data_IF_372724495412
#
_entry.id   IF_372724495412
#
_cell.length_a   1.000
_cell.length_b   1.000
_cell.length_c   1.000
_cell.angle_alpha   90.00
_cell.angle_beta   90.00
_cell.angle_gamma   90.00
#
_symmetry.space_group_name_H-M   'P 1'
#
loop_
_entity.id
_entity.type
_entity.pdbx_description
1 polymer ?
#
# COMPACT_ATOMS: atom_id res chain seq x y z
N UNK A 1 9.55 -6.87 -10.53
CA UNK A 1 9.39 -5.68 -10.42
C UNK A 1 9.18 -5.08 -9.04
N UNK A 2 9.52 -3.73 -9.09
CA UNK A 2 9.24 -2.65 -7.23
C UNK A 2 8.81 -1.43 -7.96
N UNK A 3 7.52 -1.15 -6.76
CA UNK A 3 7.15 0.12 -7.38
C UNK A 3 7.86 1.54 -7.08
N UNK A 4 8.11 2.30 -8.31
CA UNK A 4 8.44 3.48 -8.53
C UNK A 4 8.74 4.37 -7.35
N UNK A 5 9.43 5.10 -7.46
CA UNK A 5 9.91 6.71 -6.91
C UNK A 5 8.05 7.48 -6.87
N UNK A 6 7.27 7.55 -8.51
CA UNK A 6 6.34 7.86 -8.68
C UNK A 6 5.07 7.09 -7.94
N UNK A 7 5.40 5.70 -7.93
CA UNK A 7 3.97 5.31 -7.71
C UNK A 7 4.25 5.39 -5.83
N UNK A 8 5.33 4.95 -5.21
CA UNK A 8 5.53 5.68 -3.97
C UNK A 8 4.93 6.99 -3.48
N UNK A 9 5.29 7.86 -4.06
CA UNK A 9 4.93 9.23 -4.05
C UNK A 9 3.40 9.33 -4.06
N UNK A 10 2.96 8.92 -5.01
CA UNK A 10 1.30 8.66 -5.17
C UNK A 10 0.40 8.13 -3.72
N UNK A 11 1.25 6.67 -3.39
CA UNK A 11 0.53 6.00 -2.26
C UNK A 11 0.45 7.17 -0.85
N UNK A 12 1.54 7.29 -0.82
CA UNK A 12 2.19 8.91 0.22
C UNK A 12 0.97 10.01 0.45
N UNK A 13 0.96 10.33 -0.89
CA UNK A 13 -0.09 11.25 -0.71
C UNK A 13 -1.70 11.20 -0.17
N UNK A 14 -2.29 9.75 -0.43
CA UNK A 14 -3.20 9.38 0.04
C UNK A 14 -3.02 8.60 1.42
N UNK A 15 -2.19 7.73 2.03
CA UNK A 15 -2.25 7.62 3.45
C UNK A 15 -2.09 8.49 4.35
N UNK A 16 -1.10 9.52 3.83
CA UNK A 16 -0.49 10.81 4.92
C UNK A 16 0.02 10.18 5.83
N UNK A 17 1.35 10.30 6.62
CA UNK A 17 1.56 10.15 7.37
C UNK A 17 1.49 10.79 8.56
N UNK A 18 0.56 9.88 9.59
CA UNK A 18 -0.47 10.70 10.07
C UNK A 18 0.40 11.08 12.03
N UNK A 19 -0.09 11.76 13.01
CA UNK A 19 0.31 11.89 14.64
C UNK A 19 1.80 12.93 14.48
N UNK A 20 2.15 13.70 13.64
CA UNK A 20 3.02 14.42 13.49
C UNK A 20 3.66 15.24 15.24
N UNK A 21 4.54 15.20 15.55
CA UNK A 21 5.29 15.42 17.18
C UNK A 21 6.33 16.72 17.09
N UNK A 22 6.17 17.28 15.49
CA UNK A 22 7.35 17.95 15.15
C UNK A 22 8.44 17.08 15.21
N UNK A 23 9.78 18.45 14.13
CA UNK A 23 11.20 17.61 14.01
C UNK A 23 10.86 16.69 13.10
N UNK A 24 9.81 16.05 12.16
CA UNK A 24 10.19 15.32 11.52
C UNK A 24 9.82 14.18 12.23
N UNK A 25 9.15 13.77 13.39
CA UNK A 25 8.99 12.80 13.79
C UNK A 25 7.53 12.61 14.08
N UNK A 26 6.90 10.86 14.09
CA UNK A 26 5.83 10.74 14.12
C UNK A 26 5.78 9.48 15.37
N UNK A 27 4.48 9.97 15.79
CA UNK A 27 4.20 8.68 16.88
C UNK A 27 3.59 8.20 16.51
N UNK A 28 3.29 6.52 17.37
CA UNK A 28 2.62 5.69 17.48
C UNK A 28 0.90 6.23 17.71
N UNK A 29 -0.16 5.85 17.70
CA UNK A 29 -2.03 6.24 17.95
C UNK A 29 -2.34 4.84 17.78
N UNK A 30 -3.93 5.19 18.24
CA UNK A 30 -4.61 3.90 18.29
C UNK A 30 -5.69 4.58 16.77
N UNK A 31 -6.09 3.76 15.84
CA UNK A 31 -7.21 4.57 15.07
C UNK A 31 -8.49 4.20 15.60
N UNK A 32 -9.16 4.63 14.62
CA UNK A 32 -10.52 4.37 15.50
C UNK A 32 -11.30 3.50 15.25
N UNK A 33 -10.47 2.35 14.91
CA UNK A 33 -11.07 0.75 15.17
C UNK A 33 -10.74 -0.19 16.39
N UNK A 34 -9.43 0.90 16.53
CA UNK A 34 -8.57 0.17 18.15
C UNK A 34 -7.51 -0.24 17.59
N UNK A 35 -6.83 0.03 16.28
CA UNK A 35 -5.65 -1.03 15.91
C UNK A 35 -4.38 0.00 16.06
N UNK A 36 -3.75 -0.06 16.79
CA UNK A 36 -2.23 0.18 16.97
C UNK A 36 -1.09 0.80 15.75
N UNK A 37 -1.71 1.90 15.59
CA UNK A 37 -0.82 2.20 13.63
C UNK A 37 0.51 3.29 14.15
N UNK A 38 1.28 3.32 13.07
CA UNK A 38 2.22 4.04 12.89
C UNK A 38 2.63 4.54 11.72
N UNK A 39 3.27 5.75 11.43
CA UNK A 39 3.97 6.09 10.12
C UNK A 39 2.75 6.61 9.08
N UNK A 40 2.85 5.20 8.15
CA UNK A 40 2.20 5.67 6.60
C UNK A 40 0.57 4.23 6.95
N UNK A 41 0.38 4.26 8.17
CA UNK A 41 -0.42 3.32 8.19
C UNK A 41 -0.13 1.67 8.65
N UNK A 42 0.83 2.08 8.78
CA UNK A 42 1.93 0.50 9.38
C UNK A 42 1.26 0.16 10.76
N UNK A 43 1.00 -1.56 10.72
CA UNK A 43 0.51 -2.06 12.27
C UNK A 43 1.64 -2.80 12.83
N UNK A 44 1.20 -3.53 13.80
CA UNK A 44 1.71 -5.13 14.19
C UNK A 44 1.40 -6.08 13.54
N UNK A 45 0.64 -6.24 12.33
CA UNK A 45 0.38 -7.83 11.78
C UNK A 45 2.04 -7.71 11.04
N UNK A 46 2.88 -6.27 11.05
CA UNK A 46 4.38 -6.87 9.88
C UNK A 46 5.49 -6.70 10.81
N UNK A 47 6.58 -6.91 10.40
CA UNK A 47 7.72 -6.16 10.79
C UNK A 47 7.60 -4.80 10.09
N UNK A 48 8.51 -3.95 11.40
CA UNK A 48 8.65 -4.32 12.79
C UNK A 48 7.95 -4.29 13.71
N UNK A 49 8.01 -4.37 14.75
CA UNK A 49 6.46 -4.51 15.69
C UNK A 49 7.06 -3.23 16.50
N UNK A 50 5.79 -2.58 17.12
CA UNK A 50 5.99 -1.29 17.76
C UNK A 50 4.70 -1.00 18.81
N UNK A 51 5.04 -0.43 19.98
CA UNK A 51 4.09 -0.01 20.97
C UNK A 51 3.56 1.47 20.64
N UNK A 52 2.79 1.32 22.33
CA UNK A 52 2.25 3.14 21.83
C UNK A 52 2.90 4.29 22.24
N UNK A 53 4.21 4.07 22.98
CA UNK A 53 5.43 4.91 23.18
C UNK A 53 5.97 5.22 21.92
N UNK A 54 5.85 3.75 20.99
CA UNK A 54 7.23 4.23 19.95
C UNK A 54 6.92 5.49 19.20
N UNK A 55 8.31 6.10 18.76
CA UNK A 55 8.49 7.52 17.72
C UNK A 55 9.36 7.04 16.87
N UNK A 56 8.86 7.08 15.27
CA UNK A 56 10.16 6.89 14.22
C UNK A 56 10.15 8.53 13.60
N UNK A 57 11.09 8.88 12.82
CA UNK A 57 11.45 9.62 11.72
C UNK A 57 10.41 9.47 10.74
N UNK A 58 10.75 10.65 10.15
CA UNK A 58 10.09 10.27 8.59
C UNK A 58 10.48 9.50 7.50
N UNK A 59 12.16 9.29 7.82
CA UNK A 59 12.71 8.40 6.73
C UNK A 59 12.57 6.80 7.59
N UNK A 60 11.84 6.64 8.49
CA UNK A 60 11.86 5.43 9.01
C UNK A 60 9.88 5.01 8.67
N UNK A 61 9.38 5.67 8.64
CA UNK A 61 8.27 5.99 8.26
C UNK A 61 8.28 5.49 6.75
N UNK A 62 9.39 6.26 5.88
CA UNK A 62 9.03 5.82 4.79
C UNK A 62 9.71 4.40 3.99
N UNK A 63 10.58 3.89 4.96
CA UNK A 63 11.40 2.97 5.00
C UNK A 63 10.49 1.20 5.14
N UNK A 64 9.82 1.83 6.45
CA UNK A 64 9.07 0.74 6.69
C UNK A 64 7.83 0.37 5.55
N UNK A 65 7.07 1.88 5.23
CA UNK A 65 6.56 1.97 3.94
C UNK A 65 6.75 0.96 2.61
N UNK A 66 8.13 1.37 2.56
CA UNK A 66 9.14 0.39 1.18
C UNK A 66 8.82 -1.21 1.50
N UNK A 67 9.04 -1.52 2.88
CA UNK A 67 8.95 -2.98 3.16
C UNK A 67 7.73 -3.48 3.08
N UNK A 68 6.43 -2.68 3.59
CA UNK A 68 5.03 -2.71 3.24
C UNK A 68 4.43 -3.07 2.16
N UNK A 69 5.06 -2.54 1.41
CA UNK A 69 4.70 -2.46 -0.36
C UNK A 69 5.27 -4.04 -0.89
N UNK A 70 6.21 -4.17 -0.48
CA UNK A 70 7.16 -5.55 -1.00
C UNK A 70 5.80 -6.45 -1.03
N UNK A 71 4.89 -6.70 -0.41
CA UNK A 71 3.80 -7.67 0.02
C UNK A 71 2.64 -7.46 -1.37
N UNK A 72 2.52 -6.35 -1.22
CA UNK A 72 1.67 -6.19 -2.30
C UNK A 72 2.44 -6.18 -3.78
N UNK A 73 3.35 -5.49 -3.78
CA UNK A 73 4.50 -6.29 -5.46
C UNK A 73 4.76 -7.37 -5.55
N UNK A 74 4.83 -8.78 -4.40
CA UNK A 74 4.75 -9.94 -4.99
C UNK A 74 3.37 -10.34 -5.43
N UNK A 75 2.32 -9.41 -4.33
CA UNK A 75 1.07 -9.52 -4.77
C UNK A 75 0.42 -9.98 -6.00
N UNK A 76 0.78 -8.15 -6.86
CA UNK A 76 0.75 -7.98 -8.26
C UNK A 76 1.34 -9.00 -9.50
N UNK A 77 2.69 -8.95 -8.81
CA UNK A 77 3.79 -9.76 -9.57
C UNK A 77 3.11 -11.67 -9.97
N UNK A 78 2.58 -12.13 -8.96
CA UNK A 78 1.87 -13.28 -8.87
C UNK A 78 0.39 -13.48 -9.59
N UNK A 79 -0.27 -12.31 -9.85
CA UNK A 79 -1.96 -12.24 -10.29
C UNK A 79 -1.25 -11.66 -11.98
N UNK A 80 -0.61 -11.11 -12.04
CA UNK A 80 -0.35 -10.61 -13.55
C UNK A 80 0.52 -11.49 -14.55
N UNK A 81 -0.31 -11.83 -15.37
CA UNK A 81 0.37 -12.81 -16.71
C UNK A 81 0.61 -12.47 -17.74
N UNK A 82 0.55 -11.07 -17.80
CA UNK A 82 1.07 -10.23 -19.06
C UNK A 82 2.60 -9.56 -18.35
N UNK A 83 3.29 -9.30 -19.16
CA UNK A 83 4.40 -8.19 -19.13
C UNK A 83 3.54 -6.78 -18.62
N UNK A 84 3.91 -5.73 -17.74
CA UNK A 84 3.70 -4.75 -17.28
C UNK A 84 4.43 -4.07 -17.27
N UNK A 85 4.38 -2.47 -18.49
CA UNK A 85 5.26 -1.25 -17.95
C UNK A 85 5.10 -0.66 -16.63
N UNK A 86 6.10 -0.10 -16.15
CA UNK A 86 6.68 0.16 -14.54
C UNK A 86 5.70 1.00 -14.38
N UNK A 87 4.79 1.91 -15.14
CA UNK A 87 3.42 2.97 -14.36
C UNK A 87 2.46 1.84 -14.56
N UNK A 88 1.86 1.11 -15.25
CA UNK A 88 0.49 -0.22 -14.75
C UNK A 88 1.07 -1.32 -13.68
N UNK A 89 2.19 -0.92 -13.36
CA UNK A 89 2.53 -1.82 -12.18
C UNK A 89 2.64 -1.16 -10.77
N UNK A 90 3.04 -0.26 -10.55
CA UNK A 90 2.89 1.38 -10.09
C UNK A 90 1.08 1.64 -9.56
N UNK A 91 0.44 1.44 -10.68
CA UNK A 91 -1.36 1.74 -10.51
C UNK A 91 -1.57 0.48 -9.64
N UNK A 92 -1.43 -1.00 -9.83
CA UNK A 92 -2.10 -1.79 -9.33
C UNK A 92 -1.48 -1.96 -8.06
N UNK A 93 -0.10 -1.95 -7.99
CA UNK A 93 0.27 -1.86 -6.41
C UNK A 93 -0.13 -0.89 -5.63
N UNK A 94 -0.43 0.33 -6.22
CA UNK A 94 -1.77 1.25 -5.46
C UNK A 94 -2.64 0.89 -4.83
N UNK A 95 -3.05 0.44 -5.79
CA UNK A 95 -4.83 -0.17 -5.81
C UNK A 95 -4.46 -1.44 -4.64
N UNK A 96 -3.83 -2.94 -5.04
CA UNK A 96 -3.82 -3.70 -4.38
C UNK A 96 -3.57 -3.18 -2.99
N UNK A 97 -2.56 -2.02 -2.70
CA UNK A 97 -2.54 -1.51 -1.25
C UNK A 97 -3.44 -1.36 -0.20
N UNK A 98 -4.29 -0.28 -1.16
CA UNK A 98 -5.49 -0.08 -0.74
C UNK A 98 -7.01 -1.12 -0.30
N UNK A 99 -7.01 -1.46 -1.64
CA UNK A 99 -8.14 -2.66 -1.41
C UNK A 99 -8.07 -4.46 -1.39
N UNK A 100 -7.23 -4.49 -0.84
CA UNK A 100 -5.96 -5.83 -0.62
C UNK A 100 -5.63 -6.83 -1.49
N UNK A 101 -6.49 -6.16 -3.24
CA UNK A 101 -6.10 -6.51 -4.28
C UNK A 101 -7.07 -7.87 -4.25
N UNK A 102 -7.86 -8.07 -4.52
CA UNK A 102 -8.45 -9.42 -4.04
C UNK A 102 -8.53 -10.42 -5.17
N UNK A 103 -7.73 -11.37 -5.66
CA UNK A 103 -7.53 -12.35 -6.90
C UNK A 103 -8.60 -12.58 -7.96
N UNK A 104 -10.35 -12.45 -6.93
CA UNK A 104 -10.76 -12.89 -7.60
C UNK A 104 -11.69 -11.54 -8.50
N UNK A 105 -11.00 -10.05 -8.90
CA UNK A 105 -11.50 -8.90 -9.17
C UNK A 105 -11.17 -9.36 -10.68
N UNK A 106 -12.41 -8.31 -11.13
CA UNK A 106 -13.07 -8.61 -12.62
C UNK A 106 -11.44 -8.05 -13.64
N UNK A 107 -10.79 -7.24 -12.80
CA UNK A 107 -9.39 -6.16 -13.07
C UNK A 107 -8.25 -7.51 -13.50
N UNK A 108 -8.31 -8.36 -12.82
CA UNK A 108 -6.73 -9.32 -13.12
C UNK A 108 -7.41 -10.44 -14.84
N UNK A 109 -9.01 -10.79 -14.32
CA UNK A 109 -9.11 -11.11 -15.73
C UNK A 109 -9.38 -11.24 -16.74
N UNK A 110 -9.48 -8.99 -16.57
CA UNK A 110 -9.68 -8.62 -18.36
C UNK A 110 -7.84 -8.18 -18.52
N UNK A 111 -7.04 -7.83 -17.48
CA UNK A 111 -5.76 -7.40 -17.95
C UNK A 111 -4.86 -9.24 -18.34
N UNK A 112 -5.20 -10.26 -17.68
CA UNK A 112 -4.44 -11.17 -18.06
C UNK A 112 -5.33 -11.52 -19.79
N UNK A 113 -6.13 -10.87 -19.76
CA UNK A 113 -7.09 -11.40 -21.29
C UNK A 113 -6.04 -10.69 -22.19
N UNK A 114 -5.16 -9.87 -22.02
CA UNK A 114 -4.52 -8.88 -22.59
C UNK A 114 -5.26 -7.24 -23.08
N UNK A 115 -6.76 -7.39 -22.31
CA UNK A 115 -7.22 -6.11 -22.23
C UNK A 115 -6.90 -4.78 -21.48
N UNK A 116 -6.25 -4.44 -21.81
CA UNK A 116 -5.29 -3.54 -20.61
C UNK A 116 -6.04 -2.38 -20.72
N UNK A 117 -6.45 -2.16 -21.90
CA UNK A 117 -7.62 -0.55 -21.99
C UNK A 117 -9.18 -0.61 -21.19
N UNK A 118 -9.40 -1.66 -20.50
CA UNK A 118 -10.60 -2.31 -19.69
C UNK A 118 -9.81 -1.75 -18.69
N UNK A 119 -8.76 -2.15 -18.27
CA UNK A 119 -8.26 -1.95 -16.70
C UNK A 119 -9.02 -0.66 -15.72
N UNK A 120 -8.18 0.96 -16.32
CA UNK A 120 -8.62 1.75 -15.33
C UNK A 120 -10.44 1.88 -15.37
N UNK A 121 -11.19 1.45 -16.48
CA UNK A 121 -12.61 1.25 -15.91
C UNK A 121 -12.75 0.54 -14.64
N UNK A 122 -12.18 -0.54 -14.31
CA UNK A 122 -12.57 -1.65 -13.49
C UNK A 122 -11.59 -1.14 -12.11
N UNK A 123 -10.46 -0.16 -12.35
CA UNK A 123 -10.04 0.64 -11.31
C UNK A 123 -10.86 1.63 -10.47
N UNK A 124 -11.92 2.39 -11.29
CA UNK A 124 -12.63 3.15 -11.11
C UNK A 124 -14.46 1.91 -10.27
N UNK A 125 -14.72 1.35 -10.09
CA UNK A 125 -15.62 0.70 -9.68
C UNK A 125 -15.21 -0.20 -8.49
N UNK A 126 -13.73 0.37 -7.71
CA UNK A 126 -13.39 0.24 -6.31
C UNK A 126 -13.68 1.77 -5.56
N UNK A 127 -14.42 2.84 -5.82
CA UNK A 127 -14.35 3.94 -5.47
C UNK A 127 -15.81 4.20 -4.14
N UNK A 128 -16.37 2.58 -3.39
CA UNK A 128 -17.25 2.93 -2.70
C UNK A 128 -16.74 2.58 -1.09
N UNK A 129 -17.35 2.86 0.11
CA UNK A 129 -17.24 2.48 1.38
C UNK A 129 -18.65 2.06 2.14
N UNK A 130 -19.49 1.21 2.72
CA UNK A 130 -20.07 1.46 3.19
C UNK A 130 -21.30 0.97 2.08
N UNK A 131 -21.21 1.15 0.87
CA UNK A 131 -22.33 0.86 0.03
C UNK A 131 -22.70 2.05 -0.81
N UNK A 132 -21.76 3.54 -0.39
CA UNK A 132 -21.62 5.00 -1.05
C UNK A 132 -19.99 4.65 -1.49
N UNK A 133 -20.83 5.99 -2.74
CA UNK A 133 -19.31 6.50 -3.20
C UNK A 133 -18.65 7.52 -2.17
N UNK A 134 -16.82 7.19 -1.89
CA UNK A 134 -16.42 8.39 -1.17
C UNK A 134 -15.55 9.16 -2.21
N UNK A 135 -15.68 10.75 -2.28
CA UNK A 135 -14.67 11.26 -2.71
C UNK A 135 -13.05 10.89 -2.81
N UNK A 136 -13.21 10.73 -1.51
CA UNK A 136 -11.18 10.40 -1.19
C UNK A 136 -11.20 8.85 -2.10
N UNK A 137 -11.85 8.03 -2.51
CA UNK A 137 -11.33 6.59 -3.11
C UNK A 137 -11.70 7.18 -4.04
N UNK A 138 -12.67 7.67 -4.92
CA UNK A 138 -12.64 8.47 -6.65
C UNK A 138 -11.75 8.94 -6.88
N UNK A 139 -11.23 9.66 -6.31
CA UNK A 139 -9.91 10.43 -6.66
C UNK A 139 -8.44 9.29 -6.09
N UNK A 140 -8.46 8.93 -5.05
CA UNK A 140 -7.90 7.68 -5.84
C UNK A 140 -7.85 6.76 -6.66
N UNK A 141 -8.87 6.05 -7.48
CA UNK A 141 -8.60 5.55 -8.24
C UNK A 141 -8.90 6.17 -9.73
N UNK A 142 -9.25 7.45 -10.03
CA UNK A 142 -8.54 8.44 -10.67
C UNK A 142 -7.20 8.20 -11.23
N UNK A 143 -6.68 8.80 -10.16
CA UNK A 143 -5.05 8.77 -9.87
C UNK A 143 -4.42 7.47 -10.12
N UNK A 144 -4.71 6.61 -10.00
CA UNK A 144 -4.83 5.32 -10.39
C UNK A 144 -4.72 4.76 -11.85
N UNK A 145 -5.90 5.24 -11.89
CA UNK A 145 -6.34 5.17 -13.73
C UNK A 145 -5.14 5.95 -14.65
N UNK A 146 -5.12 7.29 -14.42
CA UNK A 146 -3.94 7.97 -15.08
C UNK A 146 -2.63 7.61 -15.14
N UNK A 147 -2.43 6.88 -13.64
CA UNK A 147 -0.83 6.47 -13.95
C UNK A 147 -1.18 5.22 -15.30
N UNK A 148 -2.19 3.65 -14.52
CA UNK A 148 -1.89 3.00 -15.80
C UNK A 148 -1.57 3.28 -16.79
N UNK A 149 -2.55 4.18 -17.60
CA UNK A 149 -2.64 4.93 -18.54
C UNK A 149 -0.97 5.46 -19.46
N UNK A 150 -0.46 5.79 -18.24
CA UNK A 150 1.11 6.63 -18.47
C UNK A 150 0.98 8.27 -18.64
N UNK A 151 -0.39 8.38 -18.16
CA UNK A 151 -0.59 10.02 -17.63
C UNK A 151 0.42 9.86 -16.47
N UNK A 152 1.45 10.03 -15.73
CA UNK A 152 2.20 10.31 -14.83
C UNK A 152 1.55 11.93 -14.24
N UNK A 153 1.97 12.71 -14.95
CA UNK A 153 1.54 14.03 -14.24
C UNK A 153 0.18 14.29 -13.80
N UNK A 154 -0.49 13.78 -14.68
CA UNK A 154 -1.93 13.85 -14.12
C UNK A 154 -2.38 12.92 -13.63
N UNK A 155 -1.79 11.97 -12.90
CA UNK A 155 -2.27 11.22 -11.82
C UNK A 155 -1.59 11.66 -10.30
N UNK A 156 -0.38 11.98 -10.41
CA UNK A 156 0.40 13.01 -9.64
C UNK A 156 -0.23 14.28 -9.13
N UNK A 157 -1.01 14.91 -10.17
CA UNK A 157 -1.75 16.12 -10.01
C UNK A 157 -3.18 15.93 -9.05
N UNK A 158 -3.75 14.22 -9.65
CA UNK A 158 -4.70 13.88 -9.20
C UNK A 158 -4.64 13.52 -7.45
N UNK A 159 -3.62 13.31 -7.64
CA UNK A 159 -3.18 12.62 -6.08
C UNK A 159 -2.63 14.03 -5.45
N UNK A 160 -2.30 14.86 -5.54
CA UNK A 160 -2.04 16.35 -4.96
C UNK A 160 -0.73 16.00 -4.38
N UNK A 161 0.24 15.39 -5.11
CA UNK A 161 1.86 15.37 -4.70
C UNK A 161 2.06 16.55 -4.75
N UNK A 162 2.57 16.91 -3.70
CA UNK A 162 3.33 18.57 -3.54
C UNK A 162 4.71 19.01 -3.82
N UNK A 163 5.44 17.46 -3.90
CA UNK A 163 6.67 18.04 -4.40
C UNK A 163 7.11 16.94 -5.79
N UNK A 164 8.27 18.30 -6.42
CA UNK A 164 8.87 17.14 -7.48
C UNK A 164 9.22 16.26 -7.45
N UNK A 165 9.48 14.98 -7.99
CA UNK A 165 10.14 13.63 -7.25
C UNK A 165 11.35 14.07 -8.32
N UNK A 166 12.42 14.55 -7.28
CA UNK A 166 13.86 14.47 -7.21
C UNK A 166 13.95 13.65 -6.93
N UNK A 167 15.26 13.11 -7.92
CA UNK A 167 16.01 11.86 -8.51
C UNK A 167 15.52 10.57 -7.53
N UNK A 168 15.83 9.26 -7.99
CA UNK A 168 16.19 7.98 -7.64
C UNK A 168 16.55 8.27 -6.12
N UNK A 169 15.69 7.50 -5.70
CA UNK A 169 16.22 6.93 -4.12
C UNK A 169 17.20 6.34 -4.32
N UNK A 170 18.41 7.11 -3.80
CA UNK A 170 20.05 5.39 -3.64
C UNK A 170 19.67 3.99 -2.80
N UNK A 171 19.72 3.34 -4.02
CA UNK A 171 19.85 2.24 -3.08
C UNK A 171 20.47 1.73 -2.01
N UNK A 172 19.48 1.65 -1.00
CA UNK A 172 20.62 1.33 0.68
C UNK A 172 22.04 0.52 0.18
N UNK A 173 22.93 1.67 0.72
CA UNK A 173 23.62 0.29 0.63
C UNK A 173 24.19 -0.30 1.59
N UNK A 174 24.15 -2.21 1.26
CA UNK A 174 23.75 -3.29 1.98
C UNK A 174 25.15 -2.90 3.70
N UNK A 175 24.58 -2.91 4.83
CA UNK A 175 25.25 -2.82 5.92
C UNK A 175 26.85 -3.66 5.80
N UNK A 176 27.77 -3.16 6.24
CA UNK A 176 28.70 -3.95 6.41
C UNK A 176 28.87 -5.34 7.13
N UNK A 177 29.03 -6.55 6.19
CA UNK A 177 29.22 -7.80 6.61
C UNK A 177 28.57 -8.01 7.95
N UNK A 178 27.57 -8.66 7.99
CA UNK A 178 26.76 -9.49 9.17
C UNK A 178 26.86 -10.92 9.12
N UNK A 179 27.73 -11.44 9.95
CA UNK A 179 28.65 -12.84 9.69
C UNK A 179 27.04 -14.12 8.75
N UNK A 180 27.11 -15.38 8.32
CA UNK A 180 26.14 -15.85 7.76
C UNK A 180 25.63 -16.48 8.84
N UNK A 181 24.24 -16.23 9.17
CA UNK A 181 23.25 -16.90 9.96
C UNK A 181 23.38 -18.75 9.06
N UNK A 182 23.57 -19.34 10.10
CA UNK A 182 24.06 -20.58 10.03
C UNK A 182 22.42 -21.24 9.47
N UNK A 183 22.86 -22.53 8.82
CA UNK A 183 21.64 -23.06 8.24
C UNK A 183 19.78 -22.89 8.72
N UNK A 184 18.78 -22.71 8.33
CA UNK A 184 17.41 -22.88 8.82
C UNK A 184 17.02 -23.33 9.60
N UNK A 185 16.02 -23.56 10.27
CA UNK A 185 15.70 -24.76 11.11
C UNK A 185 14.41 -25.68 9.79
N UNK A 186 14.50 -26.78 9.57
CA UNK A 186 13.55 -27.70 9.10
C UNK A 186 11.93 -27.22 9.32
N UNK A 187 11.25 -26.80 7.71
CA UNK A 187 10.31 -25.98 7.82
C UNK A 187 8.91 -27.66 8.52
N UNK A 188 9.15 -28.62 8.63
CA UNK A 188 8.30 -29.60 9.14
C UNK A 188 7.88 -29.72 10.47
N UNK A 189 8.24 -29.06 11.21
CA UNK A 189 7.91 -29.46 12.90
C UNK A 189 6.82 -28.48 12.97
N UNK A 190 5.22 -29.49 12.87
CA UNK A 190 3.93 -29.12 12.96
C UNK A 190 3.44 -28.12 14.33
N UNK A 191 2.90 -26.80 13.74
CA UNK A 191 1.46 -26.71 14.96
C UNK A 191 0.80 -25.83 13.41
N UNK A 192 -0.21 -26.44 13.15
CA UNK A 192 -1.47 -25.67 12.45
C UNK A 192 -2.01 -24.72 13.62
N UNK A 193 -1.87 -23.33 13.27
CA UNK A 193 -2.70 -22.69 13.76
C UNK A 193 -3.42 -21.80 12.89
N UNK A 194 -5.20 -21.96 12.68
CA UNK A 194 -5.99 -21.35 12.19
C UNK A 194 -5.81 -19.82 11.66
N UNK A 195 -5.28 -19.47 10.33
CA UNK A 195 -5.00 -18.05 10.56
C UNK A 195 -6.62 -17.18 9.78
N UNK A 196 -7.08 -17.00 11.11
CA UNK A 196 -8.04 -15.60 11.16
C UNK A 196 -6.95 -14.50 10.46
N UNK A 197 -7.17 -14.05 8.87
CA UNK A 197 -7.14 -13.21 8.02
C UNK A 197 -8.02 -12.38 7.87
N UNK A 198 -8.02 -11.71 9.51
CA UNK A 198 -8.52 -10.25 9.23
C UNK A 198 -7.90 -9.41 7.98
N UNK A 199 -8.34 -9.15 6.72
CA UNK A 199 -8.25 -8.54 5.71
C UNK A 199 -8.19 -6.79 6.07
N UNK A 200 -6.74 -6.55 5.77
CA UNK A 200 -6.87 -4.53 5.56
C UNK A 200 -8.18 -4.11 5.26
N UNK A 201 -8.95 -4.77 4.18
CA UNK A 201 -10.03 -4.52 3.59
C UNK A 201 -11.39 -4.64 4.94
N UNK A 202 -10.94 -5.44 5.76
CA UNK A 202 -12.02 -5.24 7.16
C UNK A 202 -11.64 -4.46 8.22
N UNK A 203 -10.29 -3.91 7.91
CA UNK A 203 -9.57 -2.66 8.67
C UNK A 203 -10.63 -1.46 8.10
N UNK A 204 -10.40 -1.08 6.90
CA UNK A 204 -10.64 -0.16 6.38
C UNK A 204 -12.32 -0.25 6.32
N UNK A 205 -13.18 -1.13 5.97
CA UNK A 205 -14.25 -1.30 5.98
C UNK A 205 -14.80 -0.91 7.40
N UNK A 206 -14.51 -1.50 8.23
CA UNK A 206 -14.11 -0.96 10.01
C UNK A 206 -14.15 0.40 10.42
N UNK A 207 -12.77 0.75 9.86
CA UNK A 207 -12.84 2.26 9.70
C UNK A 207 -13.99 3.42 9.45
N UNK A 208 -14.69 2.61 8.13
CA UNK A 208 -15.54 3.24 7.33
C UNK A 208 -16.72 3.61 8.28
N UNK A 209 -17.02 2.23 8.89
CA UNK A 209 -17.88 2.32 9.72
C UNK A 209 -18.16 2.53 10.95
N UNK A 210 -17.02 2.73 11.64
CA UNK A 210 -16.81 3.81 13.02
C UNK A 210 -17.17 5.08 12.34
N UNK A 211 -16.39 5.91 11.27
CA UNK A 211 -17.03 7.25 10.99
C UNK A 211 -18.35 7.59 10.76
N UNK A 212 -19.08 6.44 10.26
CA UNK A 212 -20.51 6.45 10.02
C UNK A 212 -21.63 6.28 11.25
N UNK A 213 -20.96 5.50 12.53
CA UNK A 213 -21.61 5.24 13.81
C UNK A 213 -22.23 6.47 14.36
N UNK A 214 -21.45 7.81 14.32
CA UNK A 214 -21.73 8.69 15.02
C UNK A 214 -22.49 9.97 14.28
N UNK A 215 -23.67 9.56 13.71
CA UNK A 215 -24.21 11.11 13.26
C UNK A 215 -25.93 10.26 13.37
#
# INVERSE_FOLDING_TARGET
MKISATGLAIVKAFESCLRPIGGGRYKAYVDPVGVLTIGYGHTNHHLPKFDSSTIWTLEQCESVLADDMNIFEKHVANLAKVELKQHEFDALVSWSFNTGGPATATLWRRLNAGDKKAVPAELMKWNKGGGRELPGLTRRRRSESLLFNGDIEGALRVAQVKTPIAKPIPVPVPPPDVPPIGPDPDPDAGTRVPAQRTSIIEIIISIIKALFKKG
#
